data_IF_371281300994
#
_entry.id   IF_371281300994
#
_cell.length_a   1.000
_cell.length_b   1.000
_cell.length_c   1.000
_cell.angle_alpha   90.00
_cell.angle_beta   90.00
_cell.angle_gamma   90.00
#
_symmetry.space_group_name_H-M   'P 1'
#
loop_
_entity.id
_entity.type
_entity.pdbx_description
1 polymer ?
#
# COMPACT_ATOMS: atom_id res chain seq x y z
N UNK A 1 -16.12 8.14 3.28
CA UNK A 1 -14.76 8.34 3.44
C UNK A 1 -14.51 9.34 2.69
N UNK A 2 -13.80 10.28 2.73
CA UNK A 2 -13.31 11.69 1.76
C UNK A 2 -13.25 10.96 0.05
N UNK A 3 -14.19 12.10 -0.47
CA UNK A 3 -14.33 11.97 -1.98
C UNK A 3 -12.46 11.79 -2.80
N UNK A 4 -12.27 10.93 -3.22
CA UNK A 4 -11.22 10.94 -4.19
C UNK A 4 -10.48 11.73 -5.03
N UNK A 5 -11.70 12.64 -5.62
CA UNK A 5 -12.10 13.96 -6.52
C UNK A 5 -12.08 15.05 -5.71
N UNK A 6 -12.44 15.53 -4.51
CA UNK A 6 -12.43 16.56 -3.99
C UNK A 6 -10.54 17.07 -4.47
N UNK A 7 -11.26 18.19 -5.68
CA UNK A 7 -10.08 18.70 -5.93
C UNK A 7 -9.70 19.98 -5.17
N UNK A 8 -10.82 20.28 -3.87
CA UNK A 8 -10.09 21.07 -2.69
C UNK A 8 -9.57 20.72 -2.00
N UNK A 9 -9.04 19.52 -1.82
CA UNK A 9 -8.25 18.70 -0.93
C UNK A 9 -6.79 17.96 -1.72
N UNK A 10 -6.62 18.78 -3.05
CA UNK A 10 -5.08 18.51 -3.66
C UNK A 10 -4.12 19.34 -2.87
N UNK A 11 -2.67 19.22 -3.13
CA UNK A 11 -2.34 19.49 -2.20
C UNK A 11 -2.07 19.08 -0.61
N UNK A 12 -3.10 18.44 -0.01
CA UNK A 12 -2.99 17.92 1.24
C UNK A 12 -2.10 16.51 1.40
N UNK A 13 -1.09 17.17 2.32
CA UNK A 13 0.24 15.90 2.10
C UNK A 13 -0.34 14.83 3.52
N UNK A 14 0.38 13.81 3.58
CA UNK A 14 0.31 12.61 4.60
C UNK A 14 1.26 13.27 5.72
N UNK A 15 0.65 13.52 7.06
CA UNK A 15 1.72 13.33 7.78
C UNK A 15 2.90 12.57 7.89
N UNK A 16 4.09 13.14 8.13
CA UNK A 16 5.14 12.70 8.35
C UNK A 16 5.39 11.49 8.83
N UNK A 17 4.66 11.27 10.03
CA UNK A 17 4.72 9.86 11.34
C UNK A 17 3.88 9.02 10.86
N UNK A 18 3.32 9.24 9.58
CA UNK A 18 2.21 8.13 9.21
C UNK A 18 3.25 7.37 8.70
N UNK A 19 4.09 7.95 7.56
CA UNK A 19 5.05 7.55 6.60
C UNK A 19 6.07 6.47 7.19
N UNK A 20 6.44 7.74 8.51
CA UNK A 20 7.69 6.63 8.76
C UNK A 20 7.14 5.51 9.55
N UNK A 21 6.27 5.70 10.04
CA UNK A 21 5.73 4.33 10.74
C UNK A 21 5.42 3.09 10.11
N UNK A 22 4.55 3.25 8.78
CA UNK A 22 4.35 2.46 7.68
C UNK A 22 5.67 2.03 7.35
N UNK A 23 7.05 2.82 7.01
CA UNK A 23 8.05 2.47 6.26
C UNK A 23 8.68 1.24 7.33
N UNK A 24 8.47 2.01 8.70
CA UNK A 24 9.28 0.83 9.80
C UNK A 24 8.68 -0.35 10.05
N UNK A 25 7.73 -0.51 9.70
CA UNK A 25 7.10 -2.17 9.18
C UNK A 25 7.34 -2.32 7.84
N UNK A 26 7.39 -2.04 7.07
CA UNK A 26 7.57 -2.55 5.84
C UNK A 26 9.07 -2.49 5.75
N UNK A 27 10.20 -1.53 6.17
CA UNK A 27 11.69 -2.31 6.08
C UNK A 27 11.97 -4.20 7.14
N UNK A 28 10.90 -4.19 8.44
CA UNK A 28 11.14 -4.97 8.48
C UNK A 28 10.56 -6.87 7.96
N UNK A 29 9.72 -5.99 7.16
CA UNK A 29 8.82 -7.32 6.23
C UNK A 29 9.39 -7.23 4.85
N UNK A 30 10.39 -6.74 4.29
CA UNK A 30 10.90 -6.33 2.92
C UNK A 30 10.80 -7.45 2.22
N UNK A 31 12.00 -8.26 2.79
CA UNK A 31 12.24 -9.51 2.47
C UNK A 31 10.98 -10.63 2.40
N UNK A 32 10.05 -10.66 2.75
CA UNK A 32 9.29 -11.67 2.70
C UNK A 32 7.67 -11.26 2.47
N UNK A 33 7.65 -10.18 2.29
CA UNK A 33 5.94 -9.58 1.56
C UNK A 33 6.25 -8.67 0.24
N UNK A 34 5.22 -8.93 -0.40
CA UNK A 34 4.98 -8.14 -2.13
C UNK A 34 4.06 -7.47 -1.76
N UNK A 35 4.46 -5.75 -1.70
CA UNK A 35 3.73 -4.31 -1.58
C UNK A 35 3.09 -4.48 -2.63
N UNK A 36 1.89 -3.73 -2.25
CA UNK A 36 0.62 -3.73 -3.09
C UNK A 36 -0.03 -2.48 -2.70
N UNK A 37 -1.35 -2.16 -2.96
CA UNK A 37 -1.91 -0.73 -3.01
C UNK A 37 -1.24 0.36 -3.26
N UNK A 38 -1.80 1.22 -2.49
CA UNK A 38 -1.28 2.82 -2.43
C UNK A 38 0.51 2.66 -2.35
N UNK A 39 0.73 1.96 -1.61
CA UNK A 39 1.99 1.99 -0.76
C UNK A 39 2.78 1.32 -1.72
N UNK A 40 2.57 0.67 -2.84
CA UNK A 40 3.46 -0.05 -3.82
C UNK A 40 3.84 1.27 -5.06
N UNK A 41 2.74 2.50 -4.79
CA UNK A 41 2.80 3.06 -5.91
C UNK A 41 3.93 4.25 -5.12
N UNK A 42 4.04 4.40 -3.89
CA UNK A 42 5.00 5.43 -3.38
C UNK A 42 6.28 4.56 -3.84
N UNK A 43 6.65 3.13 -3.63
CA UNK A 43 7.80 2.42 -3.71
C UNK A 43 8.02 2.59 -5.35
N UNK A 44 6.62 2.65 -6.36
CA UNK A 44 7.25 2.72 -7.83
C UNK A 44 7.54 4.21 -8.14
N UNK A 45 7.39 5.64 -7.29
CA UNK A 45 7.45 6.39 -7.31
C UNK A 45 9.08 6.79 -7.05
N UNK A 46 9.19 8.38 -7.61
CA UNK A 46 10.67 8.81 -7.69
C UNK A 46 11.03 9.12 -5.78
N UNK A 47 12.11 8.86 -5.85
CA UNK A 47 12.64 9.23 -4.17
C UNK A 47 12.47 9.87 -3.46
N UNK A 48 11.96 10.26 -2.18
CA UNK A 48 11.98 11.52 -1.73
C UNK A 48 11.22 12.64 -2.29
N UNK A 49 9.47 12.35 -2.89
CA UNK A 49 8.67 12.82 -3.42
C UNK A 49 8.09 13.11 -2.02
N UNK A 50 7.39 14.48 -2.28
CA UNK A 50 6.03 14.57 -1.73
C UNK A 50 4.82 13.62 -1.48
N UNK A 51 4.32 13.21 0.23
CA UNK A 51 3.36 12.37 -0.04
C UNK A 51 1.84 13.01 -0.20
N UNK A 52 1.23 12.95 -1.38
CA UNK A 52 -0.05 14.04 -1.23
C UNK A 52 -0.92 12.53 -1.44
N UNK A 53 -1.73 13.49 -0.36
CA UNK A 53 -2.87 11.91 -0.07
C UNK A 53 -3.94 11.97 -1.61
N UNK A 54 -4.10 12.54 -2.57
CA UNK A 54 -4.79 12.77 -4.17
C UNK A 54 -3.13 11.63 -4.92
N UNK A 55 -2.21 11.64 -4.29
CA UNK A 55 -1.33 11.18 -5.08
C UNK A 55 -0.99 9.71 -4.86
N UNK A 56 -0.56 9.08 -3.43
CA UNK A 56 -1.11 7.77 -2.89
C UNK A 56 -1.69 7.78 -2.05
N UNK A 57 -2.62 6.54 -1.60
CA UNK A 57 -3.38 6.02 0.18
C UNK A 57 -2.78 5.13 0.59
N UNK A 58 -1.90 6.05 1.61
CA UNK A 58 -1.39 5.54 2.70
C UNK A 58 -2.39 5.08 3.82
N UNK A 59 -3.73 4.90 4.22
CA UNK A 59 -4.62 4.61 4.77
C UNK A 59 -4.51 3.21 6.01
N UNK A 60 -3.89 2.16 4.44
CA UNK A 60 -3.89 0.68 5.16
C UNK A 60 -2.43 0.64 4.01
N UNK A 61 -2.06 -1.05 4.97
CA UNK A 61 -1.15 -1.07 4.05
C UNK A 61 -1.22 -2.51 3.22
N UNK A 62 -1.01 -2.67 2.25
CA UNK A 62 -1.65 -3.44 1.70
C UNK A 62 -0.59 -4.62 1.04
N UNK A 63 -0.26 -5.97 1.55
CA UNK A 63 0.66 -6.78 0.91
C UNK A 63 0.20 -8.41 0.82
N UNK A 64 1.05 -9.07 -0.11
CA UNK A 64 1.07 -10.17 -0.37
C UNK A 64 1.76 -10.77 0.25
N UNK A 65 1.57 -12.35 0.57
CA UNK A 65 3.08 -12.75 0.90
C UNK A 65 2.58 -14.58 0.57
N UNK A 66 3.84 -15.05 0.17
CA UNK A 66 4.25 -16.35 -0.19
C UNK A 66 3.50 -17.06 0.72
N UNK A 67 3.39 -18.32 0.84
CA UNK A 67 2.26 -19.14 2.05
C UNK A 67 3.64 -19.90 3.01
N UNK A 68 5.44 -19.67 2.31
CA UNK A 68 6.07 -20.22 2.84
C UNK A 68 6.32 -19.13 3.91
N UNK A 69 6.34 -17.90 3.86
CA UNK A 69 6.42 -16.74 4.35
C UNK A 69 5.64 -16.84 5.61
N UNK A 70 4.52 -16.86 5.52
CA UNK A 70 3.24 -16.73 5.82
C UNK A 70 3.46 -16.89 7.78
N UNK A 71 3.63 -17.74 8.10
CA UNK A 71 4.34 -17.99 9.89
C UNK A 71 5.33 -16.81 10.33
N UNK A 72 6.42 -16.40 9.33
CA UNK A 72 7.59 -15.86 9.85
C UNK A 72 7.01 -14.30 9.70
N UNK A 73 6.28 -13.40 8.80
CA UNK A 73 5.84 -12.49 8.30
C UNK A 73 4.64 -12.19 9.76
N UNK A 74 4.04 -13.05 10.55
CA UNK A 74 2.94 -13.34 11.50
C UNK A 74 3.58 -13.44 12.60
N UNK A 75 5.01 -13.72 12.90
CA UNK A 75 5.80 -13.70 14.19
C UNK A 75 5.93 -12.52 14.30
N UNK A 76 6.87 -11.74 13.27
CA UNK A 76 7.26 -10.29 13.28
C UNK A 76 6.04 -9.44 13.48
N UNK A 77 5.20 -9.65 12.84
CA UNK A 77 4.14 -8.56 13.25
C UNK A 77 3.21 -8.59 14.45
N UNK A 78 3.61 -9.74 15.35
CA UNK A 78 2.96 -9.73 16.70
C UNK A 78 4.43 -9.65 17.26
N UNK A 79 5.85 -9.99 17.32
CA UNK A 79 6.76 -8.78 17.93
C UNK A 79 6.77 -7.44 17.77
N UNK A 80 6.42 -7.06 17.02
CA UNK A 80 6.16 -5.42 16.62
C UNK A 80 4.61 -5.09 17.22
N UNK A 81 3.85 -6.14 17.83
CA UNK A 81 2.50 -5.63 18.79
C UNK A 81 1.28 -5.39 17.57
N UNK A 82 1.23 -6.33 16.62
CA UNK A 82 0.07 -5.87 15.51
C UNK A 82 -0.60 -6.83 16.47
N UNK A 83 -1.85 -7.16 16.28
CA UNK A 83 -2.55 -7.58 16.32
C UNK A 83 -3.90 -8.02 15.44
N UNK A 84 -4.28 -9.29 15.16
CA UNK A 84 -5.10 -9.76 14.40
C UNK A 84 -6.41 -9.16 14.59
N UNK A 85 -7.27 -8.48 13.56
CA UNK A 85 -8.35 -8.28 13.70
C UNK A 85 -9.71 -8.61 12.66
N UNK A 86 -10.48 -8.85 13.54
CA UNK A 86 -11.67 -9.85 12.80
C UNK A 86 -12.21 -8.91 11.32
N UNK A 87 -12.30 -9.41 10.74
CA UNK A 87 -12.97 -8.19 9.35
C UNK A 87 -14.32 -9.31 8.89
N UNK A 88 -15.29 -8.66 7.83
CA UNK A 88 -16.72 -9.22 7.38
C UNK A 88 -15.78 -10.24 6.27
N UNK A 89 -14.81 -10.34 5.85
CA UNK A 89 -14.00 -11.00 4.75
C UNK A 89 -13.38 -12.10 5.27
N UNK A 90 -13.18 -12.35 6.74
CA UNK A 90 -12.99 -13.43 7.17
C UNK A 90 -13.56 -14.83 7.05
N UNK A 91 -14.84 -14.44 6.88
CA UNK A 91 -15.99 -15.67 6.74
C UNK A 91 -16.73 -15.31 5.37
N UNK A 92 -16.07 -14.94 3.97
CA UNK A 92 -16.75 -15.07 2.80
C UNK A 92 -15.97 -15.92 2.03
N UNK A 93 -16.46 -17.00 1.65
CA UNK A 93 -15.18 -17.79 0.36
C UNK A 93 -15.15 -17.37 -0.53
N UNK A 94 -13.51 -17.06 -0.51
CA UNK A 94 -12.44 -16.40 -0.92
C UNK A 94 -11.23 -17.16 -1.22
N UNK A 95 -10.53 -16.83 -2.75
CA UNK A 95 -9.87 -17.88 -2.71
C UNK A 95 -8.26 -17.48 -2.70
N UNK A 96 -8.54 -16.28 -1.89
CA UNK A 96 -6.94 -15.50 -1.00
C UNK A 96 -7.58 -15.53 0.34
N UNK A 97 -6.72 -16.09 1.13
CA UNK A 97 -6.58 -15.93 2.56
C UNK A 97 -6.21 -15.08 3.19
N UNK A 98 -7.28 -14.20 3.53
CA UNK A 98 -7.11 -12.20 4.15
C UNK A 98 -7.07 -12.61 5.49
N UNK A 99 -6.17 -11.74 5.75
CA UNK A 99 -6.13 -11.50 7.50
C UNK A 99 -5.80 -9.90 7.53
N UNK A 100 -6.55 -9.48 8.60
CA UNK A 100 -6.39 -7.69 9.11
C UNK A 100 -5.07 -7.78 10.35
N UNK A 101 -4.40 -6.95 10.28
CA UNK A 101 -3.25 -6.99 11.50
C UNK A 101 -3.68 -5.51 11.77
N UNK A 102 -4.04 -4.94 12.93
CA UNK A 102 -3.62 -3.44 13.52
C UNK A 102 -2.68 -3.35 14.74
N UNK A 103 -2.47 -2.16 14.84
CA UNK A 103 -1.83 -1.76 15.92
C UNK A 103 -2.07 -0.02 16.28
N UNK A 104 -2.24 0.11 16.92
CA UNK A 104 -2.25 1.48 17.88
C UNK A 104 -0.76 2.10 18.41
N UNK A 105 -0.74 3.17 17.99
CA UNK A 105 0.56 4.11 17.99
C UNK A 105 0.38 5.15 19.21
N UNK A 106 0.76 6.06 20.24
CA UNK A 106 0.60 6.44 20.45
C UNK A 106 1.98 7.94 20.56
N UNK A 107 1.04 9.06 19.88
CA UNK A 107 1.68 10.47 19.57
C UNK A 107 2.18 11.13 20.52
N UNK A 108 3.28 11.61 20.18
CA UNK A 108 3.48 13.12 21.54
C UNK A 108 2.78 13.55 22.26
N UNK A 109 1.74 13.80 21.27
CA UNK A 109 0.27 14.92 22.06
C UNK A 109 -1.16 14.09 22.05
N UNK A 110 -0.46 12.75 23.07
CA UNK A 110 -1.85 11.73 22.86
C UNK A 110 -2.66 11.35 21.78
N UNK A 111 -2.40 11.85 20.83
CA UNK A 111 -3.27 11.20 19.78
C UNK A 111 -2.73 9.71 19.71
N UNK A 112 -3.49 8.90 19.37
CA UNK A 112 -3.94 7.40 19.05
C UNK A 112 -3.52 7.30 17.54
N UNK A 113 -2.71 6.91 16.85
CA UNK A 113 -2.67 6.76 15.25
C UNK A 113 -2.80 5.07 15.28
N UNK A 114 -3.91 4.87 14.27
CA UNK A 114 -3.68 3.21 14.57
C UNK A 114 -2.68 3.12 12.56
N UNK A 115 -1.82 1.90 12.36
CA UNK A 115 -1.30 1.26 11.32
C UNK A 115 -2.05 0.23 11.18
N UNK A 116 -3.04 -0.09 10.41
CA UNK A 116 -3.84 -1.15 9.23
C UNK A 116 -3.25 -2.11 8.55
N UNK A 117 -2.62 -3.14 8.49
CA UNK A 117 -1.92 -3.73 7.25
C UNK A 117 -2.78 -5.16 6.88
N UNK A 118 -3.60 -5.19 5.71
CA UNK A 118 -3.73 -5.87 5.27
C UNK A 118 -2.96 -7.46 4.24
N UNK A 119 -3.62 -8.03 4.53
CA UNK A 119 -2.38 -9.06 4.41
C UNK A 119 -3.47 -10.19 3.70
N UNK A 120 -2.52 -10.69 2.24
CA UNK A 120 -2.65 -11.93 1.65
C UNK A 120 -2.34 -12.93 0.98
N UNK A 121 -2.67 -13.60 1.54
CA UNK A 121 -1.73 -15.20 0.76
C UNK A 121 -1.46 -15.25 -0.59
N UNK A 122 -0.62 -15.25 -1.33
CA UNK A 122 -0.54 -15.42 -2.63
C UNK A 122 0.61 -15.87 -3.49
N UNK A 123 1.06 -16.97 -3.55
CA UNK A 123 2.31 -17.47 -4.23
C UNK A 123 2.47 -17.03 -5.84
N UNK A 124 1.34 -16.78 -6.82
CA UNK A 124 1.50 -16.84 -8.31
C UNK A 124 1.75 -15.37 -8.75
N UNK A 125 2.52 -14.00 -7.50
CA UNK A 125 2.04 -12.95 -8.18
C UNK A 125 3.44 -12.33 -9.06
N UNK A 126 2.84 -11.69 -10.39
CA UNK A 126 4.16 -11.46 -10.80
C UNK A 126 4.98 -9.83 -10.48
N UNK A 127 6.54 -9.59 -10.21
CA UNK A 127 6.38 -8.56 -9.48
C UNK A 127 7.60 -7.57 -9.95
N UNK A 128 7.75 -6.71 -9.44
CA UNK A 128 8.87 -5.57 -9.62
C UNK A 128 10.07 -5.10 -8.77
N UNK A 129 11.18 -5.59 -8.53
CA UNK A 129 12.10 -4.57 -7.59
C UNK A 129 11.86 -2.97 -7.88
N UNK A 130 12.18 -2.43 -6.68
CA UNK A 130 11.87 -0.79 -7.02
C UNK A 130 12.25 -0.35 -5.38
N UNK A 131 13.03 0.76 -5.16
CA UNK A 131 13.29 1.69 -4.03
C UNK A 131 13.75 0.35 -2.76
N UNK A 132 14.18 -0.74 -3.37
CA UNK A 132 14.76 -2.08 -2.14
C UNK A 132 13.69 -2.74 -1.57
N UNK A 133 12.34 -2.27 -2.16
CA UNK A 133 11.15 -3.36 -2.05
C UNK A 133 10.98 -4.07 -3.16
N UNK A 134 9.91 -5.42 -3.14
CA UNK A 134 9.25 -6.08 -3.95
C UNK A 134 7.74 -6.05 -4.16
N UNK A 135 7.02 -5.16 -5.41
CA UNK A 135 5.84 -4.71 -5.04
C UNK A 135 5.62 -5.67 -6.53
N UNK A 136 3.98 -5.13 -6.18
CA UNK A 136 3.19 -6.05 -7.61
C UNK A 136 3.87 -5.13 -8.75
N UNK A 137 3.74 -6.03 -9.92
CA UNK A 137 3.88 -5.41 -11.24
C UNK A 137 2.55 -4.26 -11.31
N UNK A 138 3.19 -3.26 -12.10
CA UNK A 138 2.03 -2.04 -12.32
C UNK A 138 0.62 -3.00 -13.29
N UNK A 139 0.67 -3.12 -14.25
CA UNK A 139 -0.31 -3.45 -14.85
C UNK A 139 -1.41 -4.53 -13.83
N UNK A 140 -0.55 -5.54 -13.35
CA UNK A 140 -1.53 -6.94 -12.41
C UNK A 140 -1.90 -5.83 -11.12
N UNK A 141 -1.25 -5.02 -10.71
CA UNK A 141 -1.80 -4.48 -9.36
C UNK A 141 -2.81 -2.87 -9.94
N UNK A 142 -2.89 -2.81 -10.99
CA UNK A 142 -4.23 -1.85 -11.79
C UNK A 142 -5.51 -3.28 -11.58
N UNK A 143 -5.36 -4.46 -11.73
CA UNK A 143 -6.49 -5.16 -12.25
C UNK A 143 -7.03 -5.48 -10.61
N UNK A 144 -6.34 -5.13 -9.72
CA UNK A 144 -6.78 -5.09 -8.25
C UNK A 144 -7.81 -3.99 -7.82
N UNK A 145 -7.50 -2.86 -8.29
CA UNK A 145 -8.67 -2.08 -8.45
C UNK A 145 -9.87 -2.52 -8.40
N UNK A 146 -10.98 -1.94 -7.65
CA UNK A 146 -12.33 -2.00 -8.01
C UNK A 146 -12.75 -3.86 -6.97
N UNK A 147 -11.85 -4.66 -7.11
CA UNK A 147 -11.91 -5.89 -6.14
C UNK A 147 -11.14 -5.88 -4.63
N UNK A 148 -10.05 -5.59 -4.74
CA UNK A 148 -9.12 -5.77 -3.44
C UNK A 148 -8.88 -4.01 -2.94
N UNK A 149 -8.66 -3.38 -3.90
CA UNK A 149 -8.66 -1.90 -3.29
C UNK A 149 -9.76 -0.97 -4.06
N UNK A 150 -10.29 -0.36 -3.10
CA UNK A 150 -10.96 0.77 -3.38
C UNK A 150 -10.60 2.03 -3.86
N UNK A 151 -9.25 2.39 -4.04
CA UNK A 151 -8.96 3.88 -4.74
C UNK A 151 -8.51 3.22 -6.22
N UNK A 152 -9.48 3.28 -6.81
CA UNK A 152 -9.35 3.47 -8.36
C UNK A 152 -8.92 4.63 -9.32
N UNK A 153 -9.01 5.39 -8.56
CA UNK A 153 -8.81 7.15 -8.94
C UNK A 153 -8.30 7.88 -8.18
N UNK A 154 -7.01 7.11 -7.40
CA UNK A 154 -5.81 8.14 -7.08
C UNK A 154 -4.72 8.35 -8.42
N UNK A 155 -4.31 9.40 -8.52
CA UNK A 155 -3.67 10.20 -8.78
C UNK A 155 -2.62 9.25 -10.47
N UNK A 156 -1.77 8.51 -9.02
CA UNK A 156 -0.82 7.61 -9.47
C UNK A 156 -1.29 6.65 -10.14
N UNK A 157 -2.94 5.67 -9.97
CA UNK A 157 -3.61 4.68 -10.79
C UNK A 157 -3.67 5.01 -12.10
N UNK A 158 -4.50 6.50 -12.05
CA UNK A 158 -5.01 6.91 -13.34
C UNK A 158 -3.26 7.69 -14.47
N UNK A 159 -2.10 7.82 -14.00
CA UNK A 159 -1.24 8.24 -14.36
C UNK A 159 -0.35 6.84 -14.68
N UNK A 160 0.08 6.20 -13.88
CA UNK A 160 -0.28 4.39 -14.54
C UNK A 160 -0.37 4.11 -15.56
N UNK A 161 -2.21 4.19 -15.45
CA UNK A 161 -3.04 3.80 -16.63
C UNK A 161 -2.51 3.92 -18.00
N UNK A 162 -2.41 5.47 -17.83
CA UNK A 162 -1.91 6.58 -19.02
C UNK A 162 -0.58 5.95 -19.58
N UNK A 163 0.41 5.84 -19.02
CA UNK A 163 1.87 4.95 -19.08
C UNK A 163 1.96 4.26 -20.18
N UNK A 164 0.95 3.08 -19.56
CA UNK A 164 1.16 1.60 -20.08
C UNK A 164 0.22 1.97 -21.14
N UNK A 165 -0.91 2.11 -21.20
CA UNK A 165 -1.52 2.66 -22.53
C UNK A 165 -0.77 3.23 -23.87
N UNK A 166 0.05 4.23 -23.44
CA UNK A 166 1.32 4.36 -24.11
C UNK A 166 2.74 3.55 -24.49
N UNK A 167 2.32 2.54 -23.93
CA UNK A 167 3.59 1.35 -23.38
C UNK A 167 4.74 1.90 -22.80
N UNK A 168 4.46 2.60 -21.93
CA UNK A 168 5.86 3.29 -20.84
C UNK A 168 5.46 2.62 -19.76
N UNK A 169 6.44 2.15 -18.96
CA UNK A 169 7.21 1.73 -18.24
C UNK A 169 6.86 2.59 -16.65
N UNK A 170 5.78 2.54 -15.66
CA UNK A 170 5.47 3.69 -15.10
C UNK A 170 6.51 3.66 -13.55
N UNK A 171 7.44 2.90 -13.62
CA UNK A 171 8.50 2.78 -12.47
C UNK A 171 9.13 3.75 -12.56
N UNK A 172 9.79 4.23 -11.64
CA UNK A 172 10.25 6.08 -11.19
C UNK A 172 9.99 7.20 -12.45
N UNK A 173 8.66 6.73 -12.74
CA UNK A 173 7.96 7.88 -13.58
C UNK A 173 7.53 8.97 -12.99
N UNK A 174 7.80 10.13 -12.83
CA UNK A 174 7.66 11.39 -12.12
C UNK A 174 6.08 11.75 -11.76
N UNK A 175 5.00 11.59 -13.62
CA UNK A 175 3.81 11.57 -13.23
C UNK A 175 3.36 10.77 -12.00
N UNK A 176 3.54 10.29 -11.38
CA UNK A 176 3.28 9.22 -10.27
C UNK A 176 2.67 10.25 -8.81
N UNK A 177 3.75 10.71 -8.45
CA UNK A 177 4.04 11.32 -7.55
C UNK A 177 3.39 13.25 -7.84
N UNK A 178 3.84 13.59 -9.09
CA UNK A 178 3.39 15.15 -9.36
C UNK A 178 2.14 15.56 -8.82
N UNK A 179 2.34 16.69 -8.68
CA UNK A 179 0.89 17.40 -8.71
C UNK A 179 0.28 17.61 -9.87
N UNK A 180 -1.00 17.36 -10.19
CA UNK A 180 -1.85 18.16 -11.22
C UNK A 180 -1.72 19.40 -11.66
N UNK A 181 -1.27 19.61 -12.75
CA UNK A 181 -1.02 21.08 -13.20
C UNK A 181 -2.75 21.69 -13.93
#
# INVERSE_FOLDING_TARGET
>A
MGAPHNIKRYGEVWPEFIIQSGLGILDKLKDKVIISGGWAWHFMSETGHTEYKHAHDHKDIDVFVKKENVAEVVIILQQEGFQKVWTRYDHLPSDENFRRYEKTVELKNEKLYRITIDFFERDDLETVETNGFTVVRPDILLSFYRNIHSSDKCWAVMAAKELLQKGINPVGNPLLSKMPT
#
